data_IF_552528304723
#
_entry.id   IF_552528304723
#
_cell.length_a   1.000
_cell.length_b   1.000
_cell.length_c   1.000
_cell.angle_alpha   90.00
_cell.angle_beta   90.00
_cell.angle_gamma   90.00
#
_symmetry.space_group_name_H-M   'P 1'
#
loop_
_entity.id
_entity.type
_entity.pdbx_description
1 polymer ?
#
# COMPACT_ATOMS: atom_id res chain seq x y z
N UNK A 1 -0.84 16.52 -9.64
CA UNK A 1 0.59 15.91 -9.40
C UNK A 1 0.21 16.55 -7.57
N UNK A 2 0.14 15.83 -6.90
CA UNK A 2 0.54 15.61 -5.28
C UNK A 2 0.28 14.53 -5.19
N UNK A 3 1.30 13.25 -5.07
CA UNK A 3 1.89 12.31 -4.38
C UNK A 3 3.00 12.84 -3.17
N UNK A 4 2.53 12.81 -2.19
CA UNK A 4 3.63 13.37 -1.31
C UNK A 4 4.56 12.61 -0.35
N UNK A 5 4.84 11.47 -0.92
CA UNK A 5 5.51 10.35 -0.39
C UNK A 5 6.72 9.85 -0.79
N UNK A 6 7.62 10.41 -0.94
CA UNK A 6 8.57 9.59 -1.57
C UNK A 6 9.06 7.63 -0.50
N UNK A 7 8.50 7.86 0.63
CA UNK A 7 8.44 7.02 1.50
C UNK A 7 7.11 7.05 2.38
N UNK A 8 6.32 5.88 2.01
CA UNK A 8 5.20 5.50 3.26
C UNK A 8 5.16 3.90 3.61
N UNK A 9 4.70 4.10 5.09
CA UNK A 9 5.12 3.28 5.86
C UNK A 9 3.27 2.16 6.12
N UNK A 10 3.40 1.09 6.18
CA UNK A 10 2.45 -0.17 5.83
C UNK A 10 2.48 -1.21 6.67
N UNK A 11 1.27 -1.67 7.75
CA UNK A 11 1.51 -2.60 8.69
C UNK A 11 0.34 -3.52 8.09
N UNK A 12 0.78 -4.72 8.47
CA UNK A 12 -0.19 -5.98 8.05
C UNK A 12 0.01 -6.91 9.14
N UNK A 13 -0.41 -8.13 8.49
CA UNK A 13 -0.41 -9.36 9.65
C UNK A 13 1.03 -10.00 9.61
N UNK A 14 1.97 -9.32 8.74
CA UNK A 14 3.24 -10.17 8.66
C UNK A 14 3.79 -9.11 9.38
N UNK A 15 3.37 -7.93 9.61
CA UNK A 15 4.53 -6.64 10.15
C UNK A 15 4.45 -5.67 9.91
N UNK A 16 5.99 -5.06 9.70
CA UNK A 16 6.26 -3.84 9.31
C UNK A 16 6.65 -3.37 7.70
N UNK A 17 6.13 -2.63 6.95
CA UNK A 17 6.74 -2.58 5.58
C UNK A 17 6.99 -0.86 5.23
N UNK A 18 7.69 -0.46 4.25
CA UNK A 18 8.22 0.74 3.99
C UNK A 18 7.87 0.76 2.33
N UNK A 19 7.30 1.30 1.67
CA UNK A 19 6.91 1.34 0.01
C UNK A 19 7.61 2.47 -0.58
N UNK A 20 8.18 3.27 -1.33
CA UNK A 20 9.08 4.04 -1.49
C UNK A 20 9.68 4.37 -3.05
N UNK A 21 10.01 5.25 -3.23
CA UNK A 21 10.29 5.80 -4.91
C UNK A 21 11.57 5.27 -5.00
N UNK A 22 12.07 4.71 -5.74
CA UNK A 22 13.50 4.54 -5.97
C UNK A 22 13.85 5.72 -6.97
N UNK A 23 14.71 6.77 -6.57
CA UNK A 23 15.12 7.88 -7.09
C UNK A 23 16.31 7.52 -9.08
N UNK A 24 16.24 6.59 -8.69
CA UNK A 24 17.16 6.19 -10.38
C UNK A 24 16.55 5.71 -10.87
N UNK A 25 15.16 5.51 -11.19
CA UNK A 25 14.38 4.84 -11.90
C UNK A 25 13.17 5.38 -11.24
N UNK A 26 11.84 5.23 -11.94
CA UNK A 26 10.47 5.57 -12.07
C UNK A 26 9.93 4.75 -11.15
N UNK A 27 10.55 3.47 -10.63
CA UNK A 27 10.07 2.36 -10.33
C UNK A 27 9.80 2.45 -8.53
N UNK A 28 9.05 1.33 -7.59
CA UNK A 28 8.71 1.20 -6.71
C UNK A 28 9.20 0.32 -5.67
N UNK A 29 10.13 0.56 -4.80
CA UNK A 29 10.58 -0.50 -3.77
C UNK A 29 10.03 -0.93 -2.69
N UNK A 30 9.81 -2.07 -2.21
CA UNK A 30 9.07 -2.38 -0.64
C UNK A 30 9.78 -3.12 0.02
N UNK A 31 10.19 -2.27 1.42
CA UNK A 31 11.10 -3.13 2.20
C UNK A 31 10.33 -3.89 3.10
N UNK A 32 10.61 -4.99 3.83
CA UNK A 32 10.32 -5.14 5.14
C UNK A 32 11.04 -4.76 6.78
N UNK A 33 10.59 -3.96 7.31
CA UNK A 33 10.99 -3.91 8.61
C UNK A 33 10.93 -5.04 10.02
N UNK A 34 12.03 -5.11 10.27
CA UNK A 34 12.02 -5.67 11.92
C UNK A 34 12.80 -4.84 13.24
N UNK A 35 12.26 -4.86 14.36
CA UNK A 35 12.54 -4.31 15.38
C UNK A 35 13.01 -5.22 16.56
N UNK A 36 15.00 -5.10 16.57
CA UNK A 36 15.80 -6.02 17.35
C UNK A 36 16.27 -5.25 18.52
N UNK A 37 15.45 -4.99 19.61
CA UNK A 37 15.86 -4.04 20.47
C UNK A 37 17.73 -4.44 20.86
N UNK A 38 18.15 -4.85 20.42
CA UNK A 38 19.46 -5.23 20.98
C UNK A 38 20.64 -4.14 19.43
N UNK A 39 19.86 -3.48 18.94
CA UNK A 39 20.30 -3.12 17.55
C UNK A 39 20.00 -1.49 17.84
N UNK A 40 20.48 -0.60 17.43
CA UNK A 40 20.26 0.49 16.99
C UNK A 40 19.09 0.92 15.39
N UNK A 41 18.38 1.37 15.45
CA UNK A 41 17.46 1.19 14.74
C UNK A 41 16.42 -0.17 14.07
N UNK A 42 15.72 0.76 13.20
CA UNK A 42 15.07 -0.51 12.48
C UNK A 42 15.77 -1.27 11.59
N UNK A 43 15.74 -2.39 11.25
CA UNK A 43 15.99 -3.17 10.51
C UNK A 43 15.72 -3.77 9.07
N UNK A 44 16.27 -3.50 8.02
CA UNK A 44 15.97 -4.09 6.78
C UNK A 44 15.77 -5.42 6.65
N UNK A 45 14.71 -6.19 6.33
CA UNK A 45 14.68 -7.78 6.55
C UNK A 45 14.83 -8.31 4.83
N UNK A 46 14.00 -7.71 4.34
CA UNK A 46 13.81 -7.87 2.88
C UNK A 46 13.55 -6.49 2.00
N UNK A 47 13.95 -6.66 0.27
CA UNK A 47 13.33 -5.56 -0.07
C UNK A 47 13.13 -6.04 -1.61
N UNK A 48 12.20 -5.80 -1.78
CA UNK A 48 11.32 -5.75 -3.38
C UNK A 48 11.48 -4.67 -4.29
N UNK A 49 12.51 -4.97 -5.46
CA UNK A 49 12.12 -3.93 -6.54
C UNK A 49 11.08 -3.98 -7.44
N UNK A 50 9.60 -3.25 -7.37
CA UNK A 50 8.61 -3.49 -8.58
C UNK A 50 8.51 -2.46 -9.14
N UNK A 51 8.30 -3.20 -10.31
CA UNK A 51 8.12 -2.77 -11.68
C UNK A 51 6.77 -1.66 -11.91
N UNK A 52 6.37 -0.94 -10.76
CA UNK A 52 5.41 -0.02 -10.84
C UNK A 52 5.76 1.15 -11.02
N UNK A 53 5.24 1.91 -11.85
CA UNK A 53 5.53 3.86 -11.98
C UNK A 53 4.81 4.63 -10.46
N UNK A 54 5.40 4.88 -9.66
CA UNK A 54 4.48 5.52 -8.32
C UNK A 54 4.04 6.75 -9.25
N UNK A 55 3.97 7.14 -10.00
CA UNK A 55 3.78 8.35 -10.80
C UNK A 55 2.25 8.07 -11.24
N UNK A 56 2.25 6.85 -11.67
CA UNK A 56 0.90 6.00 -12.71
C UNK A 56 -0.38 5.77 -11.18
N UNK A 57 -0.06 5.24 -10.04
CA UNK A 57 -0.66 5.31 -9.22
C UNK A 57 -1.23 6.13 -7.77
N UNK A 58 -2.95 6.52 -7.48
CA UNK A 58 -3.02 7.04 -6.45
C UNK A 58 -2.15 6.92 -5.18
N UNK A 59 -2.67 5.67 -4.66
CA UNK A 59 -1.75 5.26 -3.46
C UNK A 59 -2.08 3.65 -3.34
N UNK A 60 -1.22 3.44 -2.20
CA UNK A 60 -0.69 2.09 -2.11
C UNK A 60 -0.58 1.60 -0.73
N UNK A 61 -0.79 -0.01 -0.52
CA UNK A 61 -1.33 -0.10 0.91
C UNK A 61 -0.78 -1.45 0.34
N UNK A 62 -0.53 -2.50 2.02
CA UNK A 62 -0.22 -4.22 2.11
C UNK A 62 -1.44 -4.54 2.61
N UNK A 63 -1.94 -5.75 2.21
CA UNK A 63 -2.54 -6.51 2.80
C UNK A 63 -2.13 -8.10 3.15
N UNK A 64 -1.94 -9.08 3.78
CA UNK A 64 -1.36 -10.34 3.82
C UNK A 64 0.07 -10.29 3.32
N UNK A 65 0.72 -9.21 3.30
CA UNK A 65 1.87 -9.47 2.05
C UNK A 65 1.41 -9.22 0.43
N UNK A 66 0.67 -8.66 0.17
CA UNK A 66 0.19 -8.26 -0.84
C UNK A 66 0.44 -6.92 -1.21
N UNK A 67 0.74 -6.31 -2.07
CA UNK A 67 1.11 -4.82 -2.22
C UNK A 67 0.10 -4.34 -3.54
N UNK A 68 -0.98 -3.78 -2.54
CA UNK A 68 -2.57 -2.98 -3.23
C UNK A 68 -2.01 -1.67 -4.08
N UNK A 69 -2.33 -1.46 -5.23
CA UNK A 69 -2.00 -0.10 -5.57
C UNK A 69 -3.69 0.56 -6.20
N UNK A 70 -4.05 1.66 -5.68
CA UNK A 70 -5.31 2.73 -6.64
C UNK A 70 -4.98 3.20 -7.92
N UNK A 71 -6.25 3.07 -8.68
CA UNK A 71 -5.28 3.77 -9.95
C UNK A 71 -5.71 5.46 -9.34
N UNK A 72 -6.12 5.67 -8.54
CA UNK A 72 -6.56 7.67 -8.76
C UNK A 72 -6.91 8.05 -7.26
N UNK A 73 -6.10 8.34 -6.56
CA UNK A 73 -6.25 9.32 -5.22
C UNK A 73 -7.37 10.27 -5.25
N UNK A 74 -7.45 11.04 -6.83
CA UNK A 74 -8.44 12.57 -6.94
C UNK A 74 -9.72 11.81 -7.60
N UNK A 75 -9.70 10.71 -8.45
CA UNK A 75 -11.17 11.04 -9.24
C UNK A 75 -11.85 9.71 -7.89
N UNK A 76 -13.06 10.54 -8.07
CA UNK A 76 -14.41 9.85 -6.93
C UNK A 76 -14.07 8.43 -6.88
N UNK A 77 -14.48 8.12 -7.80
CA UNK A 77 -14.24 6.64 -8.37
C UNK A 77 -13.37 6.08 -8.83
N UNK A 78 -12.26 4.85 -8.38
CA UNK A 78 -11.48 4.38 -8.48
C UNK A 78 -11.30 2.92 -8.26
N UNK A 79 -10.41 2.26 -8.89
CA UNK A 79 -10.23 0.87 -8.45
C UNK A 79 -8.21 0.62 -8.00
N UNK A 80 -8.72 -0.97 -7.50
CA UNK A 80 -7.78 -0.93 -7.07
C UNK A 80 -7.18 -2.04 -8.12
N UNK A 81 -6.07 -1.78 -9.12
CA UNK A 81 -5.79 -1.68 -10.43
C UNK A 81 -4.59 -2.98 -10.59
N UNK A 82 -3.26 -2.85 -9.17
CA UNK A 82 -2.06 -3.69 -9.37
C UNK A 82 -2.45 -4.09 -7.86
N UNK A 83 -2.20 -5.72 -7.98
CA UNK A 83 -1.61 -6.64 -6.77
C UNK A 83 -0.74 -7.14 -7.13
N UNK A 84 0.50 -7.31 -6.12
CA UNK A 84 1.66 -7.68 -6.25
C UNK A 84 1.36 -8.99 -5.32
N UNK A 85 1.59 -10.36 -5.07
CA UNK A 85 2.02 -11.12 -3.70
C UNK A 85 4.27 -10.83 -3.67
N UNK A 86 4.19 -10.01 -2.68
CA UNK A 86 5.68 -10.30 -2.03
C UNK A 86 6.20 -10.73 -1.90
N UNK A 87 5.97 -12.34 -1.27
CA UNK A 87 6.69 -13.33 -0.98
C UNK A 87 6.89 -14.32 -2.26
N UNK A 88 5.63 -14.24 -3.34
CA UNK A 88 6.38 -15.23 -4.67
C UNK A 88 6.94 -13.75 -5.56
N UNK A 89 6.62 -12.54 -5.28
CA UNK A 89 7.23 -11.70 -6.74
C UNK A 89 6.42 -11.61 -7.93
N UNK A 90 4.62 -12.00 -7.71
CA UNK A 90 4.20 -12.40 -9.13
C UNK A 90 2.51 -11.47 -8.44
N UNK A 91 2.68 -10.86 -9.61
CA UNK A 91 1.25 -10.08 -10.10
C UNK A 91 0.19 -10.75 -9.76
N UNK A 92 -0.84 -10.45 -8.88
CA UNK A 92 -2.44 -11.21 -8.70
C UNK A 92 -3.50 -10.42 -9.13
N UNK A 93 -4.17 -11.25 -9.78
CA UNK A 93 -5.36 -10.61 -10.75
C UNK A 93 -6.27 -9.79 -9.93
N UNK A 94 -6.59 -8.79 -9.67
CA UNK A 94 -7.20 -7.87 -9.00
C UNK A 94 -8.09 -7.43 -9.84
N UNK A 95 -9.05 -7.02 -9.30
CA UNK A 95 -10.65 -5.89 -9.88
C UNK A 95 -11.36 -5.71 -9.02
N UNK A 96 -11.01 -4.44 -7.72
CA UNK A 96 -12.02 -4.31 -6.98
C UNK A 96 -11.83 -2.51 -7.34
N UNK A 97 -13.22 -2.56 -7.33
CA UNK A 97 -13.88 -1.24 -7.21
C UNK A 97 -13.65 0.10 -5.61
N UNK A 98 -13.26 0.82 -6.31
CA UNK A 98 -12.82 1.72 -4.53
C UNK A 98 -13.70 3.15 -5.06
N UNK A 99 -13.99 3.94 -4.04
CA UNK A 99 -14.72 5.16 -3.67
C UNK A 99 -14.21 5.95 -2.93
N UNK A 100 -13.92 7.12 -3.67
CA UNK A 100 -13.49 8.29 -2.59
C UNK A 100 -14.12 8.98 -2.26
N UNK A 101 -14.93 9.23 -1.48
CA UNK A 101 -15.91 10.00 -1.71
C UNK A 101 -16.14 11.61 -1.78
N UNK A 102 -14.68 11.74 -0.88
CA UNK A 102 -14.64 13.15 -0.42
C UNK A 102 -13.19 13.28 -1.66
N UNK A 103 -12.99 12.78 -2.65
CA UNK A 103 -11.53 12.94 -3.28
C UNK A 103 -10.58 13.02 -2.78
N UNK A 104 -9.14 13.21 -3.65
CA UNK A 104 -8.00 13.54 -2.99
C UNK A 104 -7.74 13.05 -1.40
N UNK A 105 -7.29 11.70 -1.82
CA UNK A 105 -7.18 10.96 -0.57
C UNK A 105 -5.37 10.76 -0.35
N UNK A 106 -4.98 11.42 1.03
CA UNK A 106 -3.58 11.34 0.96
C UNK A 106 -2.96 10.59 1.63
N UNK A 107 -3.39 9.66 2.59
CA UNK A 107 -3.26 8.18 3.09
C UNK A 107 -4.32 7.17 2.56
N UNK A 108 -3.99 5.87 2.49
CA UNK A 108 -4.21 4.64 2.77
C UNK A 108 -3.77 3.80 3.04
N UNK A 109 -4.17 3.28 4.78
CA UNK A 109 -3.97 2.43 5.42
C UNK A 109 -4.48 1.24 5.39
N UNK A 110 -4.05 -0.15 5.52
CA UNK A 110 -4.58 -1.05 6.36
C UNK A 110 -4.62 -1.29 8.10
N UNK A 111 -5.77 -1.81 8.64
CA UNK A 111 -5.63 -2.07 9.42
C UNK A 111 -6.19 -3.62 10.16
N UNK A 112 -4.80 -4.59 10.50
CA UNK A 112 -4.95 -5.82 11.31
C UNK A 112 -5.84 -5.87 12.35
N UNK A 113 -6.12 -5.68 12.73
CA UNK A 113 -7.15 -5.16 14.17
C UNK A 113 -8.37 -5.53 13.76
N UNK A 114 -8.42 -4.30 13.25
CA UNK A 114 -10.21 -4.38 12.84
C UNK A 114 -10.39 -5.34 11.02
N UNK A 115 -9.23 -5.38 10.40
CA UNK A 115 -9.85 -5.62 9.39
C UNK A 115 -9.99 -4.72 8.18
N UNK A 116 -9.79 -3.56 8.39
CA UNK A 116 -10.34 -2.29 7.32
C UNK A 116 -8.98 -1.46 6.94
N UNK A 117 -9.48 -1.08 5.93
CA UNK A 117 -8.88 0.10 5.30
C UNK A 117 -9.08 1.51 6.03
N UNK A 118 -8.41 1.98 6.47
CA UNK A 118 -8.25 3.35 6.67
C UNK A 118 -8.12 4.70 5.61
N UNK A 119 -8.54 5.64 4.98
CA UNK A 119 -8.09 7.01 4.29
C UNK A 119 -8.49 8.54 4.83
N UNK A 120 -7.45 9.18 4.70
CA UNK A 120 -7.51 10.37 4.68
C UNK A 120 -8.06 11.64 3.49
N UNK A 121 -9.62 11.60 2.89
CA UNK A 121 -9.63 12.01 2.26
C UNK A 121 -9.77 13.69 2.79
N UNK A 122 -9.30 14.68 2.22
CA UNK A 122 -9.97 16.34 2.02
C UNK A 122 -10.03 16.81 3.62
N UNK A 123 -9.40 16.24 4.86
CA UNK A 123 -9.98 16.40 6.12
C UNK A 123 -10.82 15.64 6.49
N UNK A 124 -11.30 14.13 6.09
CA UNK A 124 -11.85 13.23 6.68
C UNK A 124 -11.51 12.10 6.71
N UNK A 125 -11.65 11.61 8.03
CA UNK A 125 -11.09 9.79 8.08
C UNK A 125 -12.51 9.18 7.82
N UNK A 126 -11.94 8.02 6.84
CA UNK A 126 -13.08 7.04 6.73
C UNK A 126 -12.31 5.74 6.81
N UNK A 127 -13.31 4.51 6.33
CA UNK A 127 -13.30 3.37 6.68
C UNK A 127 -13.49 2.12 5.82
N UNK A 128 -12.80 0.81 5.40
CA UNK A 128 -13.28 0.58 4.16
C UNK A 128 -13.43 -0.87 4.92
N UNK A 129 -14.66 -1.76 5.57
CA UNK A 129 -14.01 -3.10 5.70
C UNK A 129 -13.72 -3.73 4.50
N UNK A 130 -12.61 -4.95 5.15
CA UNK A 130 -11.72 -5.70 4.13
C UNK A 130 -12.67 -7.27 4.23
N UNK A 131 -12.87 -7.70 2.97
CA UNK A 131 -13.51 -8.98 2.75
C UNK A 131 -12.29 -10.45 2.18
N UNK A 132 -12.00 -11.27 3.19
CA UNK A 132 -11.05 -11.97 2.40
C UNK A 132 -12.10 -12.82 1.44
N UNK A 133 -11.26 -13.35 0.45
CA UNK A 133 -11.66 -14.86 -0.20
C UNK A 133 -10.88 -15.65 -0.12
N UNK A 134 -11.68 -16.78 0.94
CA UNK A 134 -10.83 -18.22 0.61
C UNK A 134 -10.08 -18.60 -0.03
N UNK A 135 -8.49 -18.52 -0.13
CA UNK A 135 -8.41 -19.44 -1.49
C UNK A 135 -8.74 -20.86 -1.57
N UNK A 136 -9.10 -21.77 -2.68
CA UNK A 136 -10.31 -22.72 -2.72
C UNK A 136 -8.76 -23.86 -2.13
#
# INVERSE_FOLDING_TARGET
MISIFEVDFSADDNGLWVIYSIESSNNTAVAKLSFDPSKEGLNIDYIWNISLNHKQVGEMFIVCGVLYALDSATERESKVSVAIDLYLNKQVEVALQFTNPFRKTTQLGYDHMHKELYSWDRGNQLTYPVRYNELP
#
